data_IF_407788469350
#
_entry.id   IF_407788469350
#
_cell.length_a   1.000
_cell.length_b   1.000
_cell.length_c   1.000
_cell.angle_alpha   90.00
_cell.angle_beta   90.00
_cell.angle_gamma   90.00
#
_symmetry.space_group_name_H-M   'P 1'
#
loop_
_entity.id
_entity.type
_entity.pdbx_description
1 polymer ?
#
# COMPACT_ATOMS: atom_id res chain seq x y z
N UNK A 1 -5.06 -3.43 -12.33
CA UNK A 1 -5.89 -4.84 -11.64
C UNK A 1 -5.48 -4.52 -9.88
N UNK A 2 -6.55 -5.05 -9.29
CA UNK A 2 -6.67 -4.75 -8.13
C UNK A 2 -6.52 -6.71 -7.56
N UNK A 3 -5.07 -6.82 -6.87
CA UNK A 3 -4.44 -7.87 -6.78
C UNK A 3 -4.34 -8.03 -4.83
N UNK A 4 -4.80 -8.93 -4.37
CA UNK A 4 -4.95 -9.80 -3.12
C UNK A 4 -3.98 -9.73 -2.42
N UNK A 5 -3.19 -8.81 -1.60
CA UNK A 5 -1.48 -9.17 -1.41
C UNK A 5 -1.47 -10.26 0.51
N UNK A 6 -2.56 -9.97 1.09
CA UNK A 6 -2.34 -10.09 2.62
C UNK A 6 -4.05 -10.71 3.10
N UNK A 7 -4.05 -11.39 3.91
CA UNK A 7 -5.40 -11.81 4.01
C UNK A 7 -5.05 -12.19 5.51
N UNK A 8 -5.32 -10.55 6.34
CA UNK A 8 -5.08 -10.92 8.25
C UNK A 8 -6.19 -10.73 8.89
N UNK A 9 -6.99 -12.67 9.53
CA UNK A 9 -7.93 -12.83 9.76
C UNK A 9 -9.57 -11.80 9.06
N UNK A 10 -10.01 -12.48 7.91
CA UNK A 10 -10.55 -11.69 7.31
C UNK A 10 -10.70 -10.48 6.64
N UNK A 11 -9.58 -9.50 6.90
CA UNK A 11 -9.21 -7.66 6.59
C UNK A 11 -8.47 -8.32 5.46
N UNK A 12 -8.92 -8.01 4.06
CA UNK A 12 -8.48 -8.03 3.01
C UNK A 12 -7.43 -7.06 2.80
N UNK A 13 -6.25 -6.54 2.26
CA UNK A 13 -5.26 -5.90 1.90
C UNK A 13 -5.16 -5.95 0.66
N UNK A 14 -5.79 -5.10 -0.31
CA UNK A 14 -5.72 -4.54 -1.85
C UNK A 14 -4.61 -3.99 -2.03
N UNK A 15 -3.77 -3.84 -3.59
CA UNK A 15 -3.15 -3.17 -4.15
C UNK A 15 -3.60 -3.19 -5.78
N UNK A 16 -3.49 -1.55 -6.49
CA UNK A 16 -3.63 -0.97 -7.36
C UNK A 16 -2.15 -0.83 -7.68
N UNK A 17 -1.59 -1.02 -8.39
CA UNK A 17 0.40 -0.36 -8.86
C UNK A 17 -0.15 0.42 -10.51
N UNK A 18 0.44 0.81 -10.62
CA UNK A 18 0.25 2.19 -11.67
C UNK A 18 1.18 2.70 -12.14
N UNK A 19 2.24 2.66 -13.14
CA UNK A 19 3.22 3.03 -13.49
C UNK A 19 3.63 4.71 -14.51
N UNK A 20 2.19 5.40 -14.32
CA UNK A 20 1.89 6.41 -15.41
C UNK A 20 2.70 7.18 -14.69
N UNK A 21 3.79 8.25 -15.11
CA UNK A 21 5.04 9.13 -14.89
C UNK A 21 5.45 8.72 -13.44
N UNK A 22 5.43 8.15 -12.39
CA UNK A 22 6.03 7.92 -11.41
C UNK A 22 5.35 6.20 -10.71
N UNK A 23 6.25 5.71 -10.08
CA UNK A 23 5.81 4.50 -9.59
C UNK A 23 4.51 4.63 -8.35
N UNK A 24 3.24 4.51 -8.30
CA UNK A 24 2.59 4.76 -7.29
C UNK A 24 1.44 3.43 -7.16
N UNK A 25 1.48 3.68 -5.78
CA UNK A 25 1.19 1.94 -5.28
C UNK A 25 -0.37 2.32 -4.44
N UNK A 26 -1.39 1.74 -4.55
CA UNK A 26 -2.28 2.35 -3.41
C UNK A 26 -2.97 1.04 -3.30
N UNK A 27 -2.94 1.50 -1.74
CA UNK A 27 -3.63 -0.08 -0.92
C UNK A 27 -4.36 0.32 -0.67
N UNK A 28 -5.31 -0.32 0.07
CA UNK A 28 -7.12 -0.40 0.36
C UNK A 28 -6.84 -1.43 1.35
N UNK A 29 -7.69 -0.99 2.43
CA UNK A 29 -7.60 -1.82 3.39
C UNK A 29 -8.84 -1.53 4.97
N UNK A 30 -9.11 -2.36 5.37
CA UNK A 30 -10.72 -2.06 6.33
C UNK A 30 -9.90 -1.78 7.46
N UNK A 31 -8.67 -2.29 7.92
CA UNK A 31 -8.09 -1.88 9.40
C UNK A 31 -6.81 -0.72 9.00
N UNK A 32 -6.58 -0.10 10.32
CA UNK A 32 -5.21 0.66 9.96
C UNK A 32 -4.15 0.31 10.30
N UNK A 33 -3.13 0.75 9.02
CA UNK A 33 -2.25 0.16 8.82
C UNK A 33 -1.18 1.68 9.28
N UNK A 34 0.24 1.23 10.07
CA UNK A 34 0.78 1.87 10.17
C UNK A 34 1.82 2.16 9.00
N UNK A 35 2.56 3.64 9.13
CA UNK A 35 3.60 3.64 7.81
C UNK A 35 4.31 2.75 7.98
N UNK A 36 5.03 1.63 9.04
CA UNK A 36 6.09 0.60 9.49
C UNK A 36 5.26 -0.64 8.81
N UNK A 37 3.81 -0.73 9.00
CA UNK A 37 3.18 -2.10 8.20
C UNK A 37 3.18 -1.59 6.89
N UNK A 38 3.21 -1.16 6.32
CA UNK A 38 2.87 0.07 4.89
C UNK A 38 3.97 -0.63 4.21
N UNK A 39 5.36 0.26 5.04
CA UNK A 39 7.05 -0.58 4.47
C UNK A 39 7.57 -1.79 4.02
N UNK A 40 6.60 -2.66 5.53
CA UNK A 40 6.74 -3.65 5.36
C UNK A 40 5.94 -4.97 4.35
N UNK A 41 5.17 -4.27 3.75
CA UNK A 41 3.66 -4.78 2.81
C UNK A 41 4.98 -4.24 1.66
N UNK A 42 4.72 -3.30 1.47
CA UNK A 42 6.10 -2.75 0.12
C UNK A 42 6.83 -3.72 -0.24
N UNK A 43 7.78 -4.21 0.71
CA UNK A 43 9.06 -4.67 0.84
C UNK A 43 8.79 -6.06 0.41
N UNK A 44 7.57 -6.92 1.01
CA UNK A 44 7.39 -8.26 0.52
C UNK A 44 6.82 -8.64 -0.90
N UNK A 45 5.77 -7.40 -1.00
CA UNK A 45 5.23 -7.53 -2.39
C UNK A 45 6.20 -7.44 -3.57
N UNK A 46 7.10 -6.77 -3.71
CA UNK A 46 8.26 -6.29 -4.63
C UNK A 46 9.86 -7.05 -4.61
N UNK A 47 9.83 -7.66 -3.14
CA UNK A 47 11.09 -8.38 -2.76
C UNK A 47 12.34 -8.04 -3.69
N UNK A 48 11.90 -6.82 -2.99
CA UNK A 48 13.49 -5.46 -3.62
C UNK A 48 13.45 -4.66 -1.99
N UNK A 49 14.90 -4.86 -2.36
CA UNK A 49 15.69 -3.64 -1.06
C UNK A 49 15.64 -2.51 -1.66
N UNK A 50 14.68 -1.44 -1.25
CA UNK A 50 14.00 -0.17 -1.56
C UNK A 50 14.73 0.48 -0.43
N UNK A 51 15.44 1.45 -0.71
CA UNK A 51 15.62 2.76 0.35
C UNK A 51 14.29 2.89 0.73
N UNK A 52 13.84 3.22 1.96
CA UNK A 52 12.33 3.39 2.39
C UNK A 52 12.47 4.43 2.71
N UNK A 53 13.48 5.65 2.67
CA UNK A 53 13.78 6.94 2.88
C UNK A 53 13.00 7.36 1.54
N UNK A 54 12.90 6.91 0.50
CA UNK A 54 12.55 7.27 -0.86
C UNK A 54 11.01 7.38 -0.90
N UNK A 55 10.06 6.52 -0.02
CA UNK A 55 8.99 6.34 0.07
C UNK A 55 7.98 7.00 0.41
N UNK A 56 7.43 8.21 0.15
CA UNK A 56 6.11 8.82 0.77
C UNK A 56 5.12 8.22 0.68
N UNK A 57 4.50 8.24 2.06
CA UNK A 57 2.83 7.72 1.87
C UNK A 57 1.98 8.75 2.50
N UNK A 58 1.36 8.36 2.30
CA UNK A 58 -0.34 9.15 2.19
C UNK A 58 -1.08 8.63 2.30
N UNK A 59 -2.10 9.18 3.54
CA UNK A 59 -3.02 8.22 3.84
C UNK A 59 -4.07 9.24 3.45
N UNK A 60 -5.38 8.58 3.20
CA UNK A 60 -7.17 9.62 2.99
C UNK A 60 -7.51 8.67 2.81
N UNK A 61 -8.91 8.63 3.58
CA UNK A 61 -10.15 8.20 3.97
C UNK A 61 -11.08 7.87 3.07
N UNK A 62 -11.69 6.91 2.84
CA UNK A 62 -12.54 6.54 1.38
C UNK A 62 -13.69 6.43 1.94
N UNK A 63 -15.02 6.87 1.60
CA UNK A 63 -16.41 6.51 1.74
C UNK A 63 -16.18 4.85 1.79
N UNK A 64 -17.13 4.30 2.45
CA UNK A 64 -17.57 2.94 2.73
C UNK A 64 -16.13 1.92 3.73
N UNK A 65 -15.69 2.97 4.75
CA UNK A 65 -14.90 2.33 5.70
C UNK A 65 -13.51 1.95 5.17
N UNK A 66 -13.44 1.66 4.00
CA UNK A 66 -12.02 1.37 3.47
C UNK A 66 -11.29 2.83 3.23
N UNK A 67 -9.91 2.36 4.08
CA UNK A 67 -8.23 2.97 4.37
C UNK A 67 -8.25 2.91 3.23
N UNK A 68 -7.59 4.24 2.45
CA UNK A 68 -6.81 4.47 1.38
C UNK A 68 -5.20 4.89 1.34
N UNK A 69 -3.93 4.11 1.15
CA UNK A 69 -2.87 4.88 1.76
C UNK A 69 -2.24 4.76 -0.11
N UNK A 70 -2.27 5.89 -0.35
CA UNK A 70 -0.85 5.97 -1.70
C UNK A 70 0.68 6.72 -1.13
N UNK A 71 1.45 5.40 -2.17
CA UNK A 71 2.72 5.25 -2.10
C UNK A 71 3.13 5.61 -3.52
N UNK A 72 4.21 6.46 -3.11
CA UNK A 72 5.34 7.36 -4.22
C UNK A 72 6.47 6.53 -3.82
N UNK A 73 7.09 5.74 -4.57
CA UNK A 73 8.77 5.94 -4.63
C UNK A 73 9.00 6.55 -5.41
N UNK A 74 10.13 7.52 -4.73
CA UNK A 74 11.13 8.41 -5.22
C UNK A 74 11.90 7.30 -6.10
#
# INVERSE_FOLDING_TARGET
MKEIILNFYYNYVYYKVSFIKNKYYIIYTNIYLTKLDLKYIIKNIFKKNYNFNNIKINYVNIKNNYKKYYISIK
#
